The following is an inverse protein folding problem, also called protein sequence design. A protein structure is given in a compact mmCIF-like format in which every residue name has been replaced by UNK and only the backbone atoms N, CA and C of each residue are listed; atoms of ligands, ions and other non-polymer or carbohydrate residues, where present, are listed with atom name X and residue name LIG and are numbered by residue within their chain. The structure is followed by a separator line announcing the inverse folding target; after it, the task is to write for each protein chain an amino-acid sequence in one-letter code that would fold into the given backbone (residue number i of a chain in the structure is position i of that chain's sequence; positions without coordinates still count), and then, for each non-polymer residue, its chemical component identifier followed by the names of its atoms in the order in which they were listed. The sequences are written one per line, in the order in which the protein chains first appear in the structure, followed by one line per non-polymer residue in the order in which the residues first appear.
data_IF_050937341393
#
_entry.id   IF_050937341393
#
_cell.length_a   1.000
_cell.length_b   1.000
_cell.length_c   1.000
_cell.angle_alpha   90.00
_cell.angle_beta   90.00
_cell.angle_gamma   90.00
#
_symmetry.space_group_name_H-M   'P 1'
#
loop_
_entity.id
_entity.type
_entity.pdbx_description
1 polymer ?
#
# COMPACT_ATOMS: atom_id res chain seq x y z
N UNK A 1 -56.30 19.73 -31.57
CA UNK A 1 -57.88 19.25 -32.01
C UNK A 1 -58.70 20.47 -32.15
N UNK A 2 -59.47 21.29 -32.94
CA UNK A 2 -60.72 22.03 -33.35
C UNK A 2 -61.64 22.32 -33.02
N UNK A 3 -62.29 22.38 -31.49
CA UNK A 3 -63.59 22.14 -31.05
C UNK A 3 -64.59 23.07 -31.64
N UNK A 4 -65.77 22.85 -32.00
CA UNK A 4 -66.73 23.32 -32.64
C UNK A 4 -67.13 24.05 -31.44
N UNK A 5 -68.20 25.09 -31.40
CA UNK A 5 -68.56 25.58 -30.33
C UNK A 5 -69.70 24.97 -29.72
N UNK A 6 -69.92 24.38 -28.69
CA UNK A 6 -70.77 23.79 -28.10
C UNK A 6 -70.56 21.81 -27.87
N UNK A 7 -69.48 21.72 -28.32
CA UNK A 7 -68.49 20.05 -28.86
C UNK A 7 -67.98 19.81 -27.80
N UNK A 8 -68.45 18.55 -27.12
CA UNK A 8 -67.68 17.91 -26.20
C UNK A 8 -66.86 16.63 -26.44
N UNK A 9 -65.89 16.93 -26.48
CA UNK A 9 -64.46 15.83 -26.54
C UNK A 9 -64.12 14.89 -25.57
N UNK A 10 -64.33 13.79 -25.43
CA UNK A 10 -63.84 13.19 -24.38
C UNK A 10 -62.23 12.53 -24.75
N UNK A 11 -61.36 12.67 -24.63
CA UNK A 11 -60.03 12.59 -24.86
C UNK A 11 -59.77 11.47 -23.48
N UNK A 12 -59.34 9.99 -23.96
CA UNK A 12 -58.57 9.22 -23.03
C UNK A 12 -57.26 9.81 -22.89
N UNK A 13 -56.79 10.22 -22.07
CA UNK A 13 -55.23 10.29 -21.77
C UNK A 13 -54.89 8.83 -21.17
N UNK A 14 -54.14 8.05 -21.97
CA UNK A 14 -53.31 7.01 -21.62
C UNK A 14 -51.78 7.36 -21.33
N UNK A 15 -51.40 7.79 -19.71
CA UNK A 15 -50.04 8.30 -19.28
C UNK A 15 -49.40 6.58 -18.94
N UNK A 16 -48.69 6.04 -20.02
CA UNK A 16 -47.88 5.26 -19.41
C UNK A 16 -46.60 5.39 -18.62
N UNK A 17 -46.29 4.93 -17.58
CA UNK A 17 -45.23 5.45 -17.08
C UNK A 17 -43.99 4.97 -17.30
N UNK A 18 -43.60 6.27 -18.13
CA UNK A 18 -41.78 6.00 -18.45
C UNK A 18 -40.86 5.33 -17.47
N UNK A 19 -40.89 4.09 -16.48
CA UNK A 19 -39.83 3.81 -15.62
C UNK A 19 -38.78 4.04 -16.45
N UNK A 20 -37.92 5.13 -16.31
CA UNK A 20 -36.21 5.28 -16.43
C UNK A 20 -36.08 4.69 -15.41
N UNK A 21 -35.32 3.41 -15.35
CA UNK A 21 -34.56 2.51 -14.84
C UNK A 21 -33.47 3.60 -14.78
N UNK A 22 -33.23 3.88 -13.33
CA UNK A 22 -32.15 4.82 -13.08
C UNK A 22 -30.70 3.87 -12.92
N UNK A 23 -30.09 3.85 -13.77
CA UNK A 23 -29.07 2.59 -13.29
C UNK A 23 -28.54 3.02 -12.13
N UNK A 24 -28.88 1.66 -11.45
CA UNK A 24 -28.53 1.39 -9.90
C UNK A 24 -26.61 1.77 -10.03
N UNK A 25 -27.24 2.76 -8.99
CA UNK A 25 -26.00 3.84 -8.78
C UNK A 25 -25.10 3.11 -8.10
N UNK A 26 -24.27 1.68 -8.43
CA UNK A 26 -23.74 0.95 -6.87
C UNK A 26 -22.74 1.75 -6.64
N UNK A 27 -23.07 2.13 -5.64
CA UNK A 27 -22.11 3.02 -4.88
C UNK A 27 -21.21 1.93 -4.43
N UNK A 28 -20.35 1.21 -5.33
CA UNK A 28 -19.24 0.45 -4.74
C UNK A 28 -18.08 1.23 -3.57
N UNK A 29 -18.85 1.09 -2.69
CA UNK A 29 -17.68 1.22 -1.17
C UNK A 29 -16.22 1.45 -1.82
N UNK A 30 -15.19 2.38 -1.71
CA UNK A 30 -14.26 2.12 -2.05
C UNK A 30 -13.86 1.49 -0.40
N UNK A 31 -13.02 0.68 -0.87
CA UNK A 31 -12.23 -0.24 0.02
C UNK A 31 -12.16 0.86 1.17
N UNK A 32 -11.82 1.81 1.40
CA UNK A 32 -11.94 2.77 2.68
C UNK A 32 -12.76 3.07 2.95
N UNK A 33 -13.86 3.29 2.12
CA UNK A 33 -15.08 3.46 2.95
C UNK A 33 -15.55 2.71 3.87
N UNK A 34 -15.61 1.43 2.99
CA UNK A 34 -15.75 0.25 4.51
C UNK A 34 -15.20 0.30 5.49
N UNK A 35 -13.88 0.41 5.46
CA UNK A 35 -12.57 0.30 6.58
C UNK A 35 -13.15 1.47 7.78
N UNK A 36 -13.90 2.56 7.55
CA UNK A 36 -13.98 3.71 7.92
C UNK A 36 -15.69 3.38 8.64
N UNK A 37 -16.01 2.34 7.76
CA UNK A 37 -17.66 2.03 8.30
C UNK A 37 -17.27 0.63 9.45
N UNK A 38 -16.44 -0.01 9.64
CA UNK A 38 -16.43 -1.27 10.31
C UNK A 38 -16.59 -0.77 12.18
N UNK A 39 -17.09 -2.32 12.38
CA UNK A 39 -16.88 -2.03 13.70
C UNK A 39 -15.47 -1.87 14.56
N UNK A 40 -13.89 -2.36 13.98
CA UNK A 40 -13.23 -2.19 14.25
C UNK A 40 -12.31 -1.02 14.62
N UNK A 41 -11.37 -0.24 15.35
CA UNK A 41 -10.42 0.62 15.22
C UNK A 41 -9.52 0.80 14.82
N UNK A 42 -10.13 0.87 12.89
CA UNK A 42 -9.38 1.01 11.52
C UNK A 42 -9.35 2.14 11.25
N UNK A 43 -8.20 2.77 10.52
CA UNK A 43 -7.66 3.67 9.77
C UNK A 43 -7.46 3.04 8.01
N UNK A 44 -8.33 3.69 7.76
CA UNK A 44 -7.86 3.62 5.98
C UNK A 44 -6.93 4.64 5.38
N UNK A 45 -5.48 4.32 4.90
CA UNK A 45 -4.79 5.51 4.32
C UNK A 45 -4.77 4.95 2.89
N UNK A 46 -5.25 5.88 2.05
CA UNK A 46 -5.70 5.90 0.61
C UNK A 46 -4.30 6.59 0.11
N UNK A 47 -3.65 5.41 -0.86
CA UNK A 47 -2.19 6.09 -1.47
C UNK A 47 -2.25 6.55 -2.80
N UNK A 48 -3.83 6.88 -3.20
CA UNK A 48 -3.35 7.33 -4.28
C UNK A 48 -2.65 8.25 -4.57
N UNK A 49 -3.25 9.40 -3.92
CA UNK A 49 -2.65 10.99 -3.75
C UNK A 49 -1.24 10.59 -3.80
N UNK A 50 -0.12 10.02 -3.12
CA UNK A 50 0.66 9.43 -3.14
C UNK A 50 1.45 8.67 -4.23
N UNK A 51 0.33 7.77 -5.08
CA UNK A 51 1.14 7.75 -6.07
C UNK A 51 2.06 8.37 -7.69
N UNK A 52 3.00 7.79 -7.65
CA UNK A 52 3.48 8.14 -8.79
C UNK A 52 4.72 9.52 -8.32
N UNK A 53 5.13 9.52 -7.03
CA UNK A 53 6.03 10.35 -6.64
C UNK A 53 7.00 8.88 -5.48
N UNK A 54 8.50 9.52 -5.43
CA UNK A 54 9.51 8.73 -5.02
C UNK A 54 8.95 8.15 -3.75
N UNK A 55 7.94 8.24 -3.01
CA UNK A 55 7.74 8.00 -1.38
C UNK A 55 7.24 6.47 -1.27
N UNK A 56 7.48 5.88 0.19
CA UNK A 56 7.67 4.31 0.36
C UNK A 56 6.41 4.62 1.08
N UNK A 57 6.23 2.85 1.25
CA UNK A 57 4.87 2.65 2.46
C UNK A 57 5.25 3.69 3.52
N UNK A 58 6.29 3.45 4.19
CA UNK A 58 6.22 4.34 5.59
C UNK A 58 6.13 5.30 5.65
N UNK A 59 6.75 6.38 4.51
CA UNK A 59 5.76 7.68 4.36
C UNK A 59 4.16 7.76 4.09
N UNK A 60 3.57 6.67 3.49
CA UNK A 60 2.09 7.15 4.08
C UNK A 60 1.18 6.12 5.09
N UNK A 61 2.27 5.95 5.58
CA UNK A 61 1.97 5.06 7.47
C UNK A 61 1.59 6.48 8.25
N UNK A 62 2.71 7.21 8.11
CA UNK A 62 2.85 8.98 8.62
C UNK A 62 1.54 9.46 8.70
N UNK A 63 0.84 8.93 7.92
CA UNK A 63 -0.65 9.56 8.09
C UNK A 63 -1.63 9.09 8.86
N UNK A 64 -1.45 7.66 9.05
CA UNK A 64 -2.36 7.13 10.14
C UNK A 64 -1.77 7.80 11.33
N UNK A 65 -3.03 7.82 12.33
CA UNK A 65 -3.11 8.27 13.63
C UNK A 65 -2.15 7.34 14.71
N UNK A 66 -1.64 7.91 15.17
CA UNK A 66 -1.00 7.11 16.18
C UNK A 66 0.17 6.35 15.81
N UNK A 67 0.41 6.69 14.28
CA UNK A 67 1.65 6.23 13.84
C UNK A 67 2.83 6.66 13.96
N UNK A 68 3.97 6.31 14.43
CA UNK A 68 5.43 7.04 14.73
C UNK A 68 6.43 6.16 14.24
N UNK A 69 7.18 6.56 13.34
CA UNK A 69 8.28 5.69 12.50
C UNK A 69 9.43 6.66 12.71
N UNK A 70 10.56 5.99 12.97
CA UNK A 70 12.16 6.36 13.27
C UNK A 70 12.99 5.48 11.98
N UNK A 71 13.17 6.05 11.48
CA UNK A 71 14.91 5.42 10.60
C UNK A 71 15.89 5.92 11.29
N UNK A 72 16.86 5.31 11.40
CA UNK A 72 18.44 5.46 11.33
C UNK A 72 19.03 5.94 10.62
N UNK A 73 18.85 6.42 9.33
CA UNK A 73 19.68 7.12 8.36
C UNK A 73 19.08 6.77 7.22
N UNK A 74 19.69 6.77 6.10
CA UNK A 74 19.57 6.52 4.65
C UNK A 74 18.61 5.51 4.30
N UNK A 75 18.63 5.34 3.24
CA UNK A 75 17.86 4.20 1.91
C UNK A 75 18.50 2.80 2.33
N UNK A 76 17.50 1.91 2.81
CA UNK A 76 17.87 0.46 3.79
C UNK A 76 18.43 0.56 5.22
N UNK A 77 18.17 1.64 5.97
CA UNK A 77 18.74 1.83 7.07
C UNK A 77 17.35 1.35 8.23
N UNK A 78 17.92 0.72 9.06
CA UNK A 78 16.97 0.55 10.36
C UNK A 78 15.76 0.91 10.19
N UNK A 79 14.45 0.74 10.45
CA UNK A 79 12.99 1.50 10.61
C UNK A 79 12.54 1.11 11.85
N UNK A 80 12.58 1.44 12.82
CA UNK A 80 11.72 1.45 13.97
C UNK A 80 9.99 1.77 13.53
N UNK A 81 9.31 1.17 13.68
CA UNK A 81 7.47 1.07 13.86
C UNK A 81 6.95 1.15 15.07
N UNK A 82 6.28 1.94 15.18
CA UNK A 82 5.29 2.22 16.56
C UNK A 82 4.22 2.91 16.28
N UNK A 83 3.24 1.74 16.86
CA UNK A 83 1.54 1.61 16.77
C UNK A 83 1.29 2.37 17.86
N UNK A 84 0.32 3.25 18.40
CA UNK A 84 -0.04 3.88 19.63
C UNK A 84 0.25 3.41 20.53
N UNK A 85 2.00 3.66 20.58
CA UNK A 85 2.87 3.22 21.86
C UNK A 85 3.45 1.81 21.56
N UNK A 86 3.19 0.94 20.99
CA UNK A 86 3.35 -0.75 20.67
C UNK A 86 4.62 -0.77 19.28
N UNK A 87 5.39 -1.49 19.45
CA UNK A 87 6.48 -1.94 18.39
C UNK A 87 7.01 -2.93 18.75
N UNK A 88 8.27 -3.67 17.72
CA UNK A 88 8.57 -4.89 17.22
C UNK A 88 7.17 -5.83 16.77
N UNK A 89 7.59 -7.27 17.71
CA UNK A 89 6.84 -8.05 17.36
C UNK A 89 5.00 -7.67 17.57
N UNK A 90 4.61 -6.55 18.51
CA UNK A 90 3.28 -6.99 18.82
C UNK A 90 2.75 -5.95 17.54
N UNK A 91 3.66 -5.37 16.72
CA UNK A 91 2.66 -4.80 14.91
C UNK A 91 2.64 -5.64 14.84
N UNK A 92 2.02 -6.14 14.28
CA UNK A 92 2.03 -7.50 12.26
C UNK A 92 1.81 -6.56 11.06
N UNK A 93 2.78 -7.21 10.43
CA UNK A 93 2.41 -6.55 9.46
C UNK A 93 2.05 -7.46 7.88
N UNK A 94 1.10 -7.08 6.71
CA UNK A 94 0.66 -8.44 6.22
C UNK A 94 0.60 -7.84 5.04
N UNK A 95 0.48 -8.07 3.45
CA UNK A 95 0.08 -7.91 2.72
C UNK A 95 -0.72 -8.57 1.77
N UNK A 96 -2.12 -8.06 1.22
CA UNK A 96 -3.21 -8.94 1.11
C UNK A 96 -3.87 -9.85 2.28
N UNK A 97 -3.18 -10.13 3.23
CA UNK A 97 -4.45 -11.02 4.87
C UNK A 97 -2.96 -11.73 4.24
N UNK A 98 -1.98 -11.69 4.07
CA UNK A 98 -0.51 -12.71 4.62
C UNK A 98 0.36 -11.46 5.31
N UNK A 99 0.89 -12.43 6.23
CA UNK A 99 1.53 -12.47 7.24
C UNK A 99 3.10 -11.98 6.69
N UNK A 100 4.22 -11.05 6.73
CA UNK A 100 5.30 -11.12 6.43
C UNK A 100 6.35 -11.34 7.39
N UNK A 101 5.96 -11.96 8.58
CA UNK A 101 7.19 -12.55 9.14
C UNK A 101 7.66 -13.45 8.95
N UNK A 102 9.70 -13.34 9.23
CA UNK A 102 10.59 -14.13 8.01
C UNK A 102 10.94 -13.68 6.96
N UNK A 103 10.05 -12.83 6.37
CA UNK A 103 10.87 -12.38 4.69
C UNK A 103 11.45 -11.51 4.89
N UNK A 104 12.80 -12.07 5.11
CA UNK A 104 13.78 -10.75 5.12
C UNK A 104 13.32 -9.25 5.22
N UNK A 105 14.67 -8.90 5.26
CA UNK A 105 14.52 -7.13 5.50
C UNK A 105 14.27 -6.32 3.70
N UNK A 106 13.86 -7.15 2.66
CA UNK A 106 13.46 -6.66 1.49
C UNK A 106 12.04 -6.22 1.53
N UNK A 107 11.72 -7.01 2.80
CA UNK A 107 9.79 -6.25 3.15
C UNK A 107 9.42 -5.61 3.94
N UNK A 108 10.81 -4.48 4.30
CA UNK A 108 10.63 -3.42 5.08
C UNK A 108 9.91 -2.32 4.45
N UNK A 109 9.21 -1.75 4.89
CA UNK A 109 7.99 -0.62 5.05
C UNK A 109 8.76 0.71 4.15
N UNK A 110 9.67 0.40 3.99
CA UNK A 110 10.69 1.81 3.97
C UNK A 110 10.96 1.30 2.55
N UNK A 111 11.30 0.34 2.16
CA UNK A 111 11.83 -0.36 1.04
C UNK A 111 11.14 -0.66 -0.01
N UNK A 112 9.13 -0.72 0.16
CA UNK A 112 8.04 -0.73 -0.57
C UNK A 112 7.54 0.74 -0.86
N UNK A 113 7.89 0.74 -2.87
CA UNK A 113 7.32 2.24 -2.94
C UNK A 113 5.67 2.25 -2.68
N UNK A 114 5.40 3.40 -2.49
CA UNK A 114 3.58 3.89 -2.21
C UNK A 114 3.01 2.79 -3.48
N UNK A 115 3.51 3.07 -4.98
CA UNK A 115 2.27 2.99 -5.99
C UNK A 115 2.41 1.11 -5.72
N UNK A 116 3.01 0.09 -4.76
CA UNK A 116 3.05 -1.50 -4.24
C UNK A 116 1.28 -1.63 -3.72
N UNK A 117 1.11 -0.64 -3.29
CA UNK A 117 -0.48 -0.39 -2.16
C UNK A 117 -1.68 0.65 -3.12
N UNK A 118 -2.91 -0.26 -3.09
CA UNK A 118 -4.18 0.59 -3.47
C UNK A 118 -4.31 1.61 -2.17
N UNK A 119 -4.11 0.60 -0.92
CA UNK A 119 -4.50 1.19 0.64
C UNK A 119 -3.81 0.48 1.35
N UNK A 120 -3.17 1.93 2.62
CA UNK A 120 -2.87 0.56 4.20
C UNK A 120 -4.42 0.36 5.01
N UNK A 121 -4.74 -0.23 5.50
CA UNK A 121 -5.48 -1.00 6.54
C UNK A 121 -4.59 -0.56 8.06
N UNK A 122 -4.79 0.08 8.98
CA UNK A 122 -4.60 -0.08 9.97
C UNK A 122 -5.40 -0.27 10.75
N UNK A 123 -5.51 -1.80 11.72
CA UNK A 123 -5.98 -1.57 13.10
C UNK A 123 -5.82 -1.82 14.06
N UNK A 124 -5.94 -1.18 15.12
CA UNK A 124 -5.92 -0.96 16.37
C UNK A 124 -6.21 -1.65 17.47
N UNK A 125 -5.61 -2.06 18.26
CA UNK A 125 -6.39 -3.56 19.22
C UNK A 125 -6.68 -4.27 18.88
N UNK A 126 -8.30 -4.26 18.94
CA UNK A 126 -9.34 -5.71 18.45
C UNK A 126 -8.93 -5.31 16.87
N UNK A 127 -8.18 -7.08 16.65
CA UNK A 127 -7.96 -6.77 15.30
C UNK A 127 -9.32 -7.91 14.58
N UNK A 128 -9.54 -8.01 13.71
CA UNK A 128 -10.52 -8.85 12.66
C UNK A 128 -9.57 -10.68 12.92
N UNK A 129 -10.57 -11.55 13.21
CA UNK A 129 -10.26 -12.81 13.65
C UNK A 129 -9.11 -13.21 12.32
N UNK A 130 -9.53 -13.29 11.01
CA UNK A 130 -8.18 -13.16 9.82
C UNK A 130 -6.89 -13.29 9.95
N UNK A 131 -6.48 -12.26 10.78
CA UNK A 131 -4.89 -11.60 11.40
C UNK A 131 -4.35 -12.38 11.92
N UNK A 132 -5.00 -13.03 13.14
CA UNK A 132 -4.57 -13.79 14.27
C UNK A 132 -4.84 -13.21 15.44
N UNK A 133 -4.26 -13.70 16.45
CA UNK A 133 -4.80 -13.55 17.89
C UNK A 133 -3.25 -12.41 18.57
N UNK A 134 -2.33 -12.60 17.91
CA UNK A 134 -1.08 -11.95 18.51
C UNK A 134 -0.26 -10.48 18.39
N UNK A 135 -1.17 -10.14 17.73
CA UNK A 135 -1.18 -8.90 17.49
C UNK A 135 -1.90 -7.74 18.30
N UNK A 136 -0.93 -8.05 19.43
CA UNK A 136 -1.94 -6.79 20.41
C UNK A 136 -1.82 -5.52 20.39
N UNK A 137 -0.77 -5.30 19.56
CA UNK A 137 -0.40 -3.60 18.92
C UNK A 137 -1.02 -3.31 18.27
N UNK A 138 -1.66 -4.22 16.95
CA UNK A 138 -2.45 -3.50 15.98
C UNK A 138 -2.12 -4.22 14.58
N UNK A 139 -2.52 -4.19 14.01
CA UNK A 139 -2.19 -5.19 12.41
C UNK A 139 -1.73 -3.77 11.04
N UNK A 140 -0.91 -3.85 10.43
CA UNK A 140 -0.87 -2.73 9.21
C UNK A 140 -1.40 -3.71 8.06
N UNK A 141 -1.94 -4.19 7.03
CA UNK A 141 -2.54 -4.74 6.05
C UNK A 141 -2.17 -4.37 4.55
N UNK A 142 -1.26 -4.05 3.92
CA UNK A 142 -0.61 -3.30 2.88
C UNK A 142 -1.97 -3.99 1.71
N UNK A 143 -2.86 -3.43 1.22
CA UNK A 143 -3.96 -3.83 0.09
C UNK A 143 -3.50 -3.65 -1.01
N UNK A 144 -2.82 -4.46 -1.98
CA UNK A 144 -2.65 -4.25 -3.80
C UNK A 144 -3.98 -4.11 -4.03
N UNK A 145 -3.84 -4.26 -5.23
CA UNK A 145 -5.14 -3.44 -6.25
C UNK A 145 -5.49 -4.71 -6.41
N UNK A 146 -6.70 -5.29 -5.88
CA UNK A 146 -7.73 -6.62 -6.05
C UNK A 146 -8.38 -6.24 -6.84
N UNK A 147 -8.59 -5.16 -8.21
CA UNK A 147 -9.53 -5.10 -9.17
C UNK A 147 -9.36 -5.58 -10.28
N UNK A 148 -10.27 -6.95 -10.92
CA UNK A 148 -10.11 -7.11 -12.26
C UNK A 148 -9.63 -6.27 -13.31
N UNK A 149 -8.92 -5.60 -13.74
CA UNK A 149 -8.41 -5.22 -14.76
C UNK A 149 -8.16 -6.09 -16.15
N UNK A 150 -8.62 -5.36 -17.53
CA UNK A 150 -8.28 -5.40 -18.42
C UNK A 150 -6.39 -5.29 -18.33
N UNK A 151 -5.72 -5.75 -19.31
CA UNK A 151 -4.33 -5.43 -19.30
C UNK A 151 -3.85 -4.07 -18.88
N UNK A 152 -2.70 -4.14 -17.64
CA UNK A 152 -2.14 -3.03 -16.78
C UNK A 152 -0.89 -2.61 -17.26
N UNK A 153 -0.27 -1.80 -17.27
CA UNK A 153 1.25 -1.48 -16.81
C UNK A 153 1.67 -0.18 -16.22
N UNK A 154 2.02 -0.08 -14.71
CA UNK A 154 2.20 0.90 -14.30
C UNK A 154 4.16 0.69 -13.98
N UNK A 155 4.48 1.56 -14.49
CA UNK A 155 6.56 1.66 -14.03
C UNK A 155 6.67 2.84 -13.43
N UNK A 156 7.76 3.11 -12.50
CA UNK A 156 8.33 4.52 -11.98
C UNK A 156 9.84 4.16 -11.73
N UNK A 157 10.64 5.18 -12.63
CA UNK A 157 11.82 5.02 -12.20
C UNK A 157 12.20 6.25 -11.52
N UNK A 158 12.94 6.64 -10.37
CA UNK A 158 13.73 7.72 -10.32
C UNK A 158 15.13 7.74 -9.90
N UNK A 159 16.01 8.54 -9.49
CA UNK A 159 17.43 9.13 -9.39
C UNK A 159 17.33 10.14 -8.28
N UNK A 160 18.13 10.14 -7.51
CA UNK A 160 18.21 11.52 -6.39
C UNK A 160 19.73 11.01 -5.72
N UNK A 161 19.65 12.24 -4.96
CA UNK A 161 21.60 12.28 -4.17
C UNK A 161 22.06 10.74 -3.90
N UNK A 162 23.37 10.84 -4.01
CA UNK A 162 24.20 9.71 -3.14
C UNK A 162 23.94 8.27 -4.17
N UNK A 163 23.38 8.87 -5.59
CA UNK A 163 23.71 7.45 -6.18
C UNK A 163 22.29 6.74 -6.02
N UNK A 164 21.16 7.49 -5.79
CA UNK A 164 19.99 6.41 -5.45
C UNK A 164 19.28 6.42 -6.48
N UNK A 165 18.76 4.76 -6.79
CA UNK A 165 17.87 4.72 -8.02
C UNK A 165 16.37 3.76 -7.32
N UNK A 166 15.03 4.21 -7.68
CA UNK A 166 14.32 3.21 -7.22
C UNK A 166 13.71 3.11 -8.42
N UNK A 167 13.13 1.79 -8.53
CA UNK A 167 12.36 0.88 -9.87
C UNK A 167 10.97 0.55 -9.14
N UNK A 168 10.34 0.63 -10.03
CA UNK A 168 9.34 -0.11 -9.81
C UNK A 168 8.23 -0.53 -10.94
N UNK A 169 8.16 -1.47 -10.83
CA UNK A 169 7.04 -1.96 -12.22
C UNK A 169 5.64 -2.69 -11.59
N UNK A 170 4.88 -2.99 -12.17
CA UNK A 170 3.39 -3.78 -11.76
C UNK A 170 3.03 -3.70 -13.24
N UNK A 171 2.48 -4.57 -13.04
CA UNK A 171 1.77 -5.15 -14.47
C UNK A 171 0.94 -6.53 -13.89
N UNK A 172 -0.30 -6.52 -15.07
CA UNK A 172 -1.12 -7.72 -14.68
C UNK A 172 -2.38 -7.77 -15.64
N UNK A 173 -3.20 -9.15 -15.78
CA UNK A 173 -4.30 -8.90 -16.66
C UNK A 173 -5.34 -9.77 -16.06
N UNK A 174 -6.58 -9.45 -15.99
CA UNK A 174 -7.63 -10.51 -15.83
C UNK A 174 -8.18 -11.09 -17.66
N UNK A 175 -8.03 -12.09 -17.69
CA UNK A 175 -8.59 -12.70 -18.81
C UNK A 175 -10.40 -12.79 -18.73
N UNK A 176 -11.36 -13.12 -19.81
CA UNK A 176 -12.71 -13.21 -19.94
C UNK A 176 -12.59 -14.54 -18.89
N UNK A 177 -12.18 -15.69 -19.02
CA UNK A 177 -12.22 -16.97 -18.67
C UNK A 177 -12.05 -16.87 -17.29
N UNK A 178 -11.85 -15.77 -16.43
CA UNK A 178 -11.22 -15.21 -14.98
C UNK A 178 -9.93 -15.88 -14.59
N UNK A 179 -9.05 -16.11 -15.47
CA UNK A 179 -7.79 -16.28 -14.88
C UNK A 179 -7.05 -14.82 -15.07
N UNK A 180 -6.31 -14.64 -13.38
CA UNK A 180 -6.09 -13.59 -13.10
C UNK A 180 -4.48 -13.98 -13.35
N UNK A 181 -3.51 -12.66 -12.90
CA UNK A 181 -2.33 -12.88 -13.19
C UNK A 181 -1.83 -11.29 -12.68
N UNK A 182 -0.76 -11.26 -11.72
CA UNK A 182 0.06 -9.95 -11.28
C UNK A 182 1.28 -10.06 -11.08
N UNK A 183 2.19 -9.22 -11.18
CA UNK A 183 3.59 -9.23 -11.22
C UNK A 183 4.05 -7.52 -10.59
N UNK A 184 4.66 -8.04 -9.15
CA UNK A 184 4.78 -6.74 -8.81
C UNK A 184 6.19 -7.01 -8.75
N UNK A 185 6.95 -5.99 -9.17
CA UNK A 185 8.86 -6.07 -9.05
C UNK A 185 9.30 -4.24 -8.33
N UNK A 186 10.09 -3.78 -7.77
CA UNK A 186 10.78 -3.40 -7.42
C UNK A 186 12.17 -3.45 -6.77
N UNK A 187 12.83 -2.20 -6.89
CA UNK A 187 14.62 -2.54 -6.48
C UNK A 187 14.60 -0.66 -5.81
N UNK A 188 15.89 -0.76 -5.06
CA UNK A 188 15.71 0.28 -4.49
C UNK A 188 17.67 0.01 -4.64
N UNK A 189 18.69 0.79 -4.65
CA UNK A 189 19.78 1.29 -4.58
C UNK A 189 20.17 2.58 -4.09
N UNK A 190 21.18 2.35 -3.26
CA UNK A 190 22.07 3.87 -3.07
C UNK A 190 23.57 3.71 -2.42
N UNK A 191 24.02 4.73 -2.83
CA UNK A 191 25.48 4.72 -1.99
C UNK A 191 25.85 4.97 -0.97
N UNK A 192 24.76 5.29 -0.41
CA UNK A 192 24.69 6.51 1.00
C UNK A 192 25.84 6.75 1.37
N UNK A 193 26.53 7.61 0.59
CA UNK A 193 28.16 8.00 0.69
C UNK A 193 27.96 9.80 1.55
N UNK A 194 26.96 9.73 2.32
CA UNK A 194 26.61 11.33 2.53
C UNK A 194 27.30 11.53 4.15
N UNK A 195 27.93 12.70 4.22
CA UNK A 195 28.89 13.07 5.72
C UNK A 195 27.60 13.00 6.63
N UNK A 196 28.69 12.68 8.20
CA UNK A 196 27.51 12.70 8.99
C UNK A 196 28.84 13.20 10.36
N UNK A 197 28.25 14.08 11.51
CA UNK A 197 29.19 14.30 12.57
C UNK A 197 29.21 13.19 13.35
N UNK A 198 30.57 12.19 13.63
CA UNK A 198 30.64 11.26 13.85
C UNK A 198 32.12 11.40 14.82
N UNK A 199 32.06 10.91 16.18
CA UNK A 199 33.41 11.16 17.12
C UNK A 199 34.43 9.42 16.21
N UNK A 200 35.61 10.51 15.70
CA UNK A 200 36.59 9.52 15.53
C UNK A 200 37.22 8.82 16.36
N UNK A 201 37.99 7.80 16.30
CA UNK A 201 38.76 6.88 17.25
C UNK A 201 40.07 7.35 17.13
N UNK A 202 40.78 7.76 18.41
CA UNK A 202 42.15 7.92 18.28
C UNK A 202 42.50 6.88 18.06
N UNK A 203 43.73 6.51 17.28
CA UNK A 203 43.96 5.70 17.08
C UNK A 203 45.55 5.34 17.58
N UNK A 204 45.87 6.37 18.53
CA UNK A 204 47.51 5.75 19.84
C UNK A 204 46.77 5.61 20.40
N UNK A 205 45.70 6.17 21.04
CA UNK A 205 44.56 5.82 22.64
C UNK A 205 43.93 4.25 22.58
N UNK A 206 43.36 4.30 21.38
CA UNK A 206 42.17 2.87 21.11
C UNK A 206 40.89 3.80 21.38
N UNK A 207 40.49 4.51 22.02
CA UNK A 207 39.48 5.44 22.38
C UNK A 207 38.90 6.21 21.53
N UNK A 208 37.50 6.26 21.93
CA UNK A 208 36.46 7.29 20.83
C UNK A 208 35.89 8.65 21.93
N UNK A 209 36.38 9.73 21.75
CA UNK A 209 36.17 10.92 22.36
C UNK A 209 34.60 11.56 21.89
N UNK A 210 33.49 11.21 22.60
CA UNK A 210 32.24 11.08 21.83
C UNK A 210 31.73 12.75 22.02
N UNK A 211 32.76 13.78 23.00
CA UNK A 211 33.15 15.47 22.74
C UNK A 211 33.01 15.86 21.13
N UNK A 212 34.16 15.39 20.73
CA UNK A 212 34.91 15.91 19.14
C UNK A 212 34.32 14.94 18.55
N UNK A 213 33.35 15.43 17.59
CA UNK A 213 32.65 15.32 16.60
C UNK A 213 33.26 15.91 15.04
N UNK A 214 33.57 15.37 14.14
CA UNK A 214 34.09 15.29 12.93
C UNK A 214 33.15 14.98 11.60
N UNK A 215 33.07 15.89 10.72
CA UNK A 215 32.25 15.97 9.87
C UNK A 215 32.86 14.71 8.73
N UNK A 216 32.89 13.74 8.39
CA UNK A 216 33.46 12.25 7.89
C UNK A 216 31.94 11.90 6.69
N UNK A 217 32.39 11.53 5.71
CA UNK A 217 32.03 10.69 4.79
C UNK A 217 31.72 9.19 5.12
N UNK A 218 30.40 8.90 5.33
CA UNK A 218 30.38 7.14 5.07
C UNK A 218 30.73 6.59 3.89
N UNK A 219 31.04 5.55 4.50
CA UNK A 219 31.89 4.34 3.94
C UNK A 219 31.42 2.71 3.42
N UNK A 220 31.22 2.30 2.71
CA UNK A 220 30.91 0.85 2.44
C UNK A 220 29.16 0.60 3.29
N UNK A 221 28.48 1.54 2.76
CA UNK A 221 27.32 1.91 3.41
C UNK A 221 26.39 1.66 1.81
N UNK A 222 26.65 0.88 1.55
CA UNK A 222 25.97 0.86 -0.22
C UNK A 222 24.91 -0.02 0.48
N UNK A 223 23.63 0.42 -0.23
CA UNK A 223 22.53 -0.44 0.22
C UNK A 223 22.03 -0.93 -1.44
N UNK A 224 21.49 -2.57 -1.52
CA UNK A 224 21.05 -2.74 -2.75
C UNK A 224 19.59 -3.90 -2.18
N UNK A 225 18.51 -3.32 -2.54
CA UNK A 225 17.51 -4.18 -2.41
C UNK A 225 16.47 -4.09 -3.81
N UNK A 226 15.62 -5.93 -4.00
CA UNK A 226 15.53 -6.10 -5.07
C UNK A 226 14.03 -7.09 -4.70
N UNK A 227 12.83 -7.01 -4.88
CA UNK A 227 11.87 -7.74 -4.99
C UNK A 227 11.23 -8.06 -5.69
N UNK A 228 10.58 -9.34 -5.97
CA UNK A 228 9.52 -9.87 -6.88
C UNK A 228 8.56 -10.44 -5.96
N UNK A 229 7.23 -9.40 -6.53
CA UNK A 229 5.88 -10.22 -5.90
C UNK A 229 5.02 -10.95 -7.08
N UNK A 230 4.63 -12.07 -7.47
CA UNK A 230 4.34 -13.18 -8.21
C UNK A 230 2.94 -13.46 -8.25
N UNK A 231 1.49 -13.38 -8.33
CA UNK A 231 0.43 -13.63 -8.38
C UNK A 231 -0.15 -14.47 -9.57
N UNK A 232 -0.90 -15.38 -9.65
CA UNK A 232 -1.94 -15.82 -11.02
C UNK A 232 -2.33 -16.42 -10.18
N UNK A 233 -3.54 -16.73 -10.87
CA UNK A 233 -5.00 -17.54 -9.99
C UNK A 233 -6.54 -17.67 -11.00
N UNK A 234 -7.30 -17.86 -10.26
CA UNK A 234 -8.61 -17.72 -10.97
C UNK A 234 -9.77 -16.29 -9.92
N UNK A 235 -10.43 -15.80 -11.20
CA UNK A 235 -11.92 -15.01 -10.25
C UNK A 235 -12.67 -15.81 -10.48
N UNK A 236 -14.10 -15.18 -10.27
CA UNK A 236 -15.48 -15.59 -10.59
C UNK A 236 -15.84 -16.76 -11.07
N UNK A 237 -15.53 -17.87 -10.52
CA UNK A 237 -16.13 -19.36 -10.48
C UNK A 237 -17.21 -19.67 -9.72
N UNK A 238 -17.89 -20.29 -10.59
CA UNK A 238 -18.83 -20.88 -9.56
C UNK A 238 -18.49 -21.64 -8.51
N UNK A 239 -17.46 -22.27 -8.25
CA UNK A 239 -16.89 -23.09 -7.30
C UNK A 239 -15.92 -22.18 -6.18
N UNK A 240 -15.44 -21.20 -6.83
CA UNK A 240 -14.63 -20.03 -5.98
C UNK A 240 -14.07 -18.52 -6.49
N UNK A 241 -14.89 -17.43 -5.81
CA UNK A 241 -14.74 -16.16 -5.74
C UNK A 241 -13.59 -15.79 -6.27
N UNK A 242 -12.87 -16.11 -5.48
CA UNK A 242 -10.94 -15.98 -5.90
C UNK A 242 -10.03 -17.13 -5.18
N UNK A 243 -9.20 -17.81 -6.25
CA UNK A 243 -8.05 -18.52 -5.80
C UNK A 243 -6.92 -18.28 -6.55
N UNK A 244 -5.90 -17.66 -5.74
CA UNK A 244 -4.69 -17.31 -5.99
C UNK A 244 -3.42 -17.79 -5.30
N UNK A 245 -2.55 -18.18 -6.35
CA UNK A 245 -1.15 -18.24 -5.76
C UNK A 245 -0.51 -17.04 -5.81
N UNK A 246 0.20 -17.18 -4.72
CA UNK A 246 1.42 -16.17 -4.22
C UNK A 246 2.93 -16.79 -4.51
N UNK A 247 3.44 -15.84 -5.28
CA UNK A 247 5.19 -16.24 -5.07
C UNK A 247 5.86 -14.65 -4.51
N UNK A 248 7.15 -15.21 -3.59
CA UNK A 248 7.40 -13.71 -3.37
C UNK A 248 9.29 -14.41 -3.58
N UNK A 249 10.02 -13.36 -3.85
CA UNK A 249 11.34 -13.39 -4.20
C UNK A 249 11.85 -12.35 -3.72
#
# INVERSE_FOLDING_TARGET
VKLAAGGRVKQNLTITPETQLLDEVTIVSTGVSRIKRSAFNAVAVDTKELQNTTKNLSDALTKAPGMKLREAGGVGSDMQLMLDGFSGKHVKVFIDGVPQEGVGNSFGLNNIPVSFADRIEVYKGVVPVGFGTDAIGGVINIVTNKKPRKWFLDASYSYGSFNTHKSYVNLGQTFKNGFTYEVNAFQNYSDNDYYVDAPVKNFETGSFNESEKYRVKRFNDTYHNEAVVAKAGVVDKSWADRLMFGFTY
#
